data_IF_588132179920
#
_entry.id   IF_588132179920
#
_cell.length_a   1.000
_cell.length_b   1.000
_cell.length_c   1.000
_cell.angle_alpha   90.00
_cell.angle_beta   90.00
_cell.angle_gamma   90.00
#
_symmetry.space_group_name_H-M   'P 1'
#
loop_
_entity.id
_entity.type
_entity.pdbx_description
1 polymer ?
#
# COMPACT_ATOMS: atom_id res chain seq x y z
N UNK A 1 -15.51 7.19 -10.27
CA UNK A 1 -14.06 6.39 -10.09
C UNK A 1 -14.15 5.58 -9.38
N UNK A 2 -13.50 4.31 -9.87
CA UNK A 2 -12.93 3.04 -8.74
C UNK A 2 -12.14 3.35 -7.85
N UNK A 3 -12.54 2.96 -6.51
CA UNK A 3 -11.66 3.07 -5.67
C UNK A 3 -10.86 1.04 -5.39
N UNK A 4 -10.32 1.44 -4.83
CA UNK A 4 -9.04 -0.08 -4.30
C UNK A 4 -9.06 -0.13 -2.77
N UNK A 5 -9.28 -0.92 -2.34
CA UNK A 5 -8.63 -1.33 -0.79
C UNK A 5 -7.65 -1.41 -0.67
N UNK A 6 -6.24 -1.18 -0.21
CA UNK A 6 -5.28 -1.91 0.36
C UNK A 6 -5.17 -1.96 1.72
N UNK A 7 -4.50 -3.51 2.08
CA UNK A 7 -4.18 -4.05 3.18
C UNK A 7 -2.86 -3.62 3.69
N UNK A 8 -2.37 -3.51 4.74
CA UNK A 8 -0.82 -3.50 5.00
C UNK A 8 -0.85 -4.94 5.42
N UNK A 9 0.05 -6.12 5.09
CA UNK A 9 0.38 -7.26 5.72
C UNK A 9 1.11 -7.93 6.19
N UNK A 10 2.79 -6.96 6.14
CA UNK A 10 3.84 -6.84 6.92
C UNK A 10 4.22 -5.46 7.84
N UNK A 11 4.91 -5.41 8.39
CA UNK A 11 5.29 -4.33 8.97
C UNK A 11 6.46 -3.53 8.78
N UNK A 12 6.32 -2.45 8.03
CA UNK A 12 7.43 -1.52 6.99
C UNK A 12 8.35 -0.99 8.02
N UNK A 13 8.52 -1.72 9.02
CA UNK A 13 10.14 -1.44 10.07
C UNK A 13 11.51 -2.20 9.63
N UNK A 14 10.98 -2.99 8.70
CA UNK A 14 12.04 -4.35 8.74
C UNK A 14 12.16 -4.13 6.80
N UNK A 15 11.51 -2.95 6.24
CA UNK A 15 11.79 -2.88 4.96
C UNK A 15 12.52 -1.57 4.80
N UNK A 16 13.24 -1.92 3.25
CA UNK A 16 13.91 -0.80 3.03
C UNK A 16 12.79 0.78 2.71
N UNK A 17 13.99 2.00 3.28
CA UNK A 17 13.23 3.24 3.64
C UNK A 17 12.51 3.52 2.41
N UNK A 18 12.81 3.49 0.92
CA UNK A 18 11.97 3.32 -0.34
C UNK A 18 10.56 2.68 -0.20
N UNK A 19 10.81 1.74 0.47
CA UNK A 19 9.16 0.56 -0.12
C UNK A 19 9.01 1.24 1.30
N UNK A 20 9.19 1.99 2.66
CA UNK A 20 8.09 2.53 3.45
C UNK A 20 7.77 3.68 2.92
N UNK A 21 8.66 4.46 2.27
CA UNK A 21 7.96 5.99 2.08
C UNK A 21 6.61 5.43 1.31
N UNK A 22 6.87 4.33 -0.11
CA UNK A 22 5.82 4.42 -0.80
C UNK A 22 4.57 3.54 0.00
N UNK A 23 4.25 2.89 0.90
CA UNK A 23 3.46 2.61 1.64
C UNK A 23 3.02 3.84 2.45
N UNK A 24 3.76 4.60 2.67
CA UNK A 24 3.23 5.73 3.37
C UNK A 24 2.19 6.48 2.46
N UNK A 25 2.92 6.73 1.50
CA UNK A 25 1.76 7.34 0.24
C UNK A 25 0.59 6.65 0.07
N UNK A 26 0.80 5.37 0.29
CA UNK A 26 -0.75 5.24 -0.02
C UNK A 26 -2.00 5.24 1.38
N UNK A 27 -0.84 5.49 2.23
CA UNK A 27 -1.86 6.11 4.03
C UNK A 27 -1.89 4.65 4.74
N UNK A 28 -0.88 4.04 4.18
CA UNK A 28 -0.87 2.72 5.55
C UNK A 28 -0.26 2.89 6.76
N UNK A 29 -0.09 2.79 7.90
CA UNK A 29 0.68 3.00 9.02
C UNK A 29 0.72 2.15 9.89
N UNK A 30 0.25 0.82 9.73
CA UNK A 30 0.57 -0.16 10.77
C UNK A 30 0.22 -1.45 10.00
N UNK A 31 0.63 -2.10 10.26
CA UNK A 31 -0.01 -3.77 9.89
C UNK A 31 -1.35 -3.94 10.31
N UNK A 32 -2.18 -4.66 9.41
CA UNK A 32 -3.60 -4.54 9.14
C UNK A 32 -4.30 -3.42 9.12
N UNK A 33 -4.18 -2.22 8.40
CA UNK A 33 -4.42 -1.10 8.45
C UNK A 33 -4.78 -1.22 7.26
N UNK A 34 -6.28 -1.01 6.61
CA UNK A 34 -6.64 -0.85 5.71
C UNK A 34 -6.78 0.30 4.94
N UNK A 35 -6.59 1.23 3.64
CA UNK A 35 -6.71 2.16 3.24
C UNK A 35 -7.72 1.90 1.98
N UNK A 36 -8.52 3.02 1.76
CA UNK A 36 -9.07 3.32 0.19
C UNK A 36 -8.68 3.93 -0.78
N UNK A 37 -8.13 3.61 -1.58
CA UNK A 37 -7.40 4.71 -2.58
C UNK A 37 -7.89 4.87 -4.41
N UNK A 38 -8.12 5.62 -5.12
CA UNK A 38 -8.59 5.64 -6.16
C UNK A 38 -7.39 5.12 -6.81
N UNK A 39 -8.62 4.11 -7.59
CA UNK A 39 -7.57 3.23 -9.02
C UNK A 39 -7.14 3.63 -9.92
N UNK A 40 -5.93 4.31 -9.88
CA UNK A 40 -5.06 4.76 -11.04
C UNK A 40 -3.52 3.95 -11.34
N UNK A 41 -3.17 4.48 -12.57
CA UNK A 41 -2.30 3.85 -12.77
C UNK A 41 -1.20 4.36 -11.76
N UNK A 42 -0.95 5.45 -11.18
CA UNK A 42 0.32 5.98 -10.31
C UNK A 42 -0.19 5.35 -9.20
N UNK A 43 -1.31 4.94 -8.30
CA UNK A 43 -1.22 4.11 -7.47
C UNK A 43 -0.84 2.48 -7.92
N UNK A 44 -1.43 1.99 -8.52
CA UNK A 44 -1.27 0.76 -9.01
C UNK A 44 0.60 0.84 -9.11
N UNK A 45 0.88 1.84 -9.64
CA UNK A 45 2.05 1.05 -9.62
C UNK A 45 3.13 1.31 -8.37
N UNK A 46 2.32 2.44 -7.52
CA UNK A 46 2.85 2.38 -5.69
C UNK A 46 2.52 0.94 -5.33
N UNK A 47 1.53 -0.03 -5.64
CA UNK A 47 1.39 -0.97 -4.85
C UNK A 47 2.12 -1.81 -5.08
N UNK A 48 2.35 -2.08 -6.78
CA UNK A 48 2.95 -2.93 -7.44
C UNK A 48 4.40 -3.01 -7.05
N UNK A 49 4.79 -2.10 -6.12
CA UNK A 49 6.17 -1.92 -5.99
C UNK A 49 6.59 -2.49 -4.81
N UNK A 50 5.24 -2.56 -3.44
CA UNK A 50 5.00 -3.47 -2.79
C UNK A 50 4.29 -4.24 -2.01
N UNK A 51 3.83 -4.60 -3.35
CA UNK A 51 3.05 -5.64 -3.93
C UNK A 51 3.59 -6.83 -2.38
N UNK A 52 4.47 -6.98 -1.81
CA UNK A 52 4.48 -8.15 -1.08
C UNK A 52 4.72 -7.85 0.12
N UNK A 53 4.33 -6.53 0.42
CA UNK A 53 4.03 -6.09 1.68
C UNK A 53 2.40 -6.00 2.09
N UNK A 54 1.68 -5.53 1.11
CA UNK A 54 0.09 -5.58 0.68
C UNK A 54 -0.67 -6.28 0.35
N UNK A 55 -1.66 -5.93 0.17
CA UNK A 55 -2.70 -7.17 -0.49
C UNK A 55 -4.21 -5.91 -1.12
N UNK A 56 -4.77 -6.12 -2.35
CA UNK A 56 -5.57 -5.83 -2.69
C UNK A 56 -6.66 -6.06 -1.98
N UNK A 57 -7.86 -5.82 -1.32
CA UNK A 57 -9.02 -6.35 -0.52
C UNK A 57 -10.46 -6.05 -1.27
N UNK A 58 -10.17 -5.63 -2.38
CA UNK A 58 -11.39 -5.03 -2.56
C UNK A 58 -12.30 -5.98 -3.62
#
# INVERSE_FOLDING_TARGET
MKTIKVRLLKSVNSVHRSQRDTVRGLGLKRIDHVVEVVDTPAVRGMINKVSHLVRIDS
#
